data_IF_066415976148
#
_entry.id   IF_066415976148
#
_cell.length_a   1.000
_cell.length_b   1.000
_cell.length_c   1.000
_cell.angle_alpha   90.00
_cell.angle_beta   90.00
_cell.angle_gamma   90.00
#
_symmetry.space_group_name_H-M   'P 1'
#
loop_
_entity.id
_entity.type
_entity.pdbx_description
1 polymer ?
#
# COMPACT_ATOMS: atom_id res chain seq x y z
N UNK A 1 67.54 30.58 16.26
CA UNK A 1 67.06 29.89 18.00
C UNK A 1 65.39 30.02 17.91
N UNK A 2 65.44 29.39 18.30
CA UNK A 2 64.06 28.54 18.79
C UNK A 2 63.26 29.68 19.87
N UNK A 3 62.33 29.67 19.68
CA UNK A 3 61.47 29.85 20.74
C UNK A 3 60.08 29.55 20.39
N UNK A 4 59.42 28.30 21.37
CA UNK A 4 58.55 27.16 21.05
C UNK A 4 57.74 28.06 22.92
N UNK A 5 56.14 28.64 23.10
CA UNK A 5 55.50 28.51 24.21
C UNK A 5 54.48 28.91 23.67
N UNK A 6 53.06 28.28 23.53
CA UNK A 6 52.15 28.00 24.56
C UNK A 6 50.98 29.59 25.21
N UNK A 7 49.94 29.37 24.40
CA UNK A 7 48.63 29.62 25.29
C UNK A 7 47.44 30.14 24.57
N UNK A 8 46.65 29.79 24.52
CA UNK A 8 45.22 28.79 25.25
C UNK A 8 44.11 28.68 24.22
N UNK A 9 43.86 27.65 24.67
CA UNK A 9 42.05 27.22 24.38
C UNK A 9 41.03 28.32 24.46
N UNK A 10 40.15 28.88 23.72
CA UNK A 10 38.70 28.57 23.29
C UNK A 10 38.28 28.16 21.76
N UNK A 11 38.05 26.55 22.12
CA UNK A 11 37.36 25.92 20.97
C UNK A 11 35.95 26.16 21.01
N UNK A 12 35.09 26.68 20.00
CA UNK A 12 33.99 27.87 20.36
C UNK A 12 33.12 26.48 20.08
N UNK A 13 32.75 25.82 20.72
CA UNK A 13 32.16 24.87 20.13
C UNK A 13 30.56 25.18 20.22
N UNK A 14 30.42 25.56 18.76
CA UNK A 14 28.85 25.70 18.43
C UNK A 14 28.41 24.07 18.34
N UNK A 15 27.01 24.45 18.88
CA UNK A 15 26.24 22.84 18.75
C UNK A 15 26.05 23.03 17.13
N UNK A 16 26.36 22.60 16.25
CA UNK A 16 26.10 22.24 14.81
C UNK A 16 24.49 21.54 15.22
N UNK A 17 23.47 22.84 15.46
CA UNK A 17 21.89 22.61 15.04
C UNK A 17 21.64 22.22 13.65
N UNK A 18 22.13 21.15 12.86
CA UNK A 18 21.25 20.91 11.67
C UNK A 18 20.04 21.24 11.86
N UNK A 19 19.25 22.13 11.55
CA UNK A 19 17.90 22.06 11.42
C UNK A 19 16.76 21.24 11.23
N UNK A 20 16.15 20.55 12.52
CA UNK A 20 15.69 19.51 12.03
C UNK A 20 14.66 20.01 11.02
N UNK A 21 14.95 18.73 9.83
CA UNK A 21 13.90 19.40 8.74
C UNK A 21 12.69 19.18 9.18
N UNK A 22 11.78 19.70 9.45
CA UNK A 22 10.35 19.52 9.91
C UNK A 22 9.73 18.84 8.89
N UNK A 23 9.24 17.40 9.09
CA UNK A 23 8.80 16.11 8.10
C UNK A 23 7.34 16.47 7.15
N UNK A 24 6.92 17.99 7.20
CA UNK A 24 6.20 18.81 6.24
C UNK A 24 6.84 19.21 5.52
N UNK A 25 8.18 19.75 5.49
CA UNK A 25 8.97 20.63 4.24
C UNK A 25 9.90 19.59 3.39
N UNK A 26 9.88 17.90 3.78
CA UNK A 26 10.64 17.29 2.77
C UNK A 26 10.23 17.50 1.84
N UNK A 27 8.72 16.88 1.76
CA UNK A 27 7.91 17.06 0.37
C UNK A 27 8.31 18.14 -0.61
N UNK A 28 8.74 19.42 0.06
CA UNK A 28 9.32 20.04 -0.95
C UNK A 28 10.52 20.11 -1.38
N UNK A 29 11.06 19.24 -1.14
CA UNK A 29 12.85 18.76 -1.23
C UNK A 29 13.06 18.30 -2.80
N UNK A 30 14.18 18.43 -3.06
CA UNK A 30 14.20 17.72 -5.11
C UNK A 30 14.23 16.56 -4.85
N UNK A 31 14.85 16.15 -3.81
CA UNK A 31 15.06 14.36 -3.62
C UNK A 31 13.18 14.06 -3.15
N UNK A 32 12.74 14.61 -2.83
CA UNK A 32 11.26 13.68 -2.92
C UNK A 32 10.42 14.06 -3.92
N UNK A 33 10.74 15.21 -5.36
CA UNK A 33 10.73 15.41 -5.96
C UNK A 33 11.19 14.21 -7.08
N UNK A 34 12.41 13.71 -7.04
CA UNK A 34 13.03 13.11 -7.39
C UNK A 34 12.59 11.42 -7.78
N UNK A 35 12.05 11.15 -6.23
CA UNK A 35 11.59 9.72 -5.83
C UNK A 35 10.30 9.63 -6.49
N UNK A 36 9.14 10.82 -7.06
CA UNK A 36 8.25 10.70 -7.44
C UNK A 36 8.19 10.25 -9.17
N UNK A 37 9.25 10.64 -9.49
CA UNK A 37 9.92 10.34 -10.91
C UNK A 37 10.56 9.16 -11.04
N UNK A 38 11.16 8.73 -10.33
CA UNK A 38 11.53 7.12 -9.99
C UNK A 38 10.21 6.24 -10.17
N UNK A 39 9.37 6.16 -9.11
CA UNK A 39 7.91 6.20 -9.01
C UNK A 39 7.33 5.89 -10.65
N UNK A 40 7.18 6.87 -11.13
CA UNK A 40 6.49 6.99 -12.61
C UNK A 40 7.53 6.13 -13.92
N UNK A 41 8.79 6.38 -13.80
CA UNK A 41 9.70 5.14 -14.44
C UNK A 41 9.30 3.88 -13.94
N UNK A 42 9.44 3.57 -12.76
CA UNK A 42 9.18 2.05 -12.60
C UNK A 42 7.46 1.84 -13.13
N UNK A 43 5.97 2.18 -12.94
CA UNK A 43 5.51 2.07 -13.09
C UNK A 43 5.10 1.87 -15.32
N UNK A 44 6.30 3.04 -15.73
CA UNK A 44 6.55 3.16 -16.94
C UNK A 44 7.51 1.50 -17.55
N UNK A 45 8.29 1.12 -16.67
CA UNK A 45 8.75 -0.02 -16.66
C UNK A 45 7.97 -1.29 -16.85
N UNK A 46 7.30 -1.41 -15.79
CA UNK A 46 6.54 -2.45 -15.77
C UNK A 46 5.53 -2.76 -16.60
N UNK A 47 4.37 -1.33 -17.15
CA UNK A 47 3.94 -1.88 -18.20
C UNK A 47 4.83 -2.10 -19.30
N UNK A 48 6.09 -1.87 -19.54
CA UNK A 48 6.70 -2.31 -20.68
C UNK A 48 7.33 -3.29 -20.41
N UNK A 49 6.76 -4.34 -19.50
CA UNK A 49 7.39 -5.45 -19.19
C UNK A 49 8.76 -5.86 -18.41
N UNK A 50 9.28 -4.93 -18.64
CA UNK A 50 11.16 -4.75 -18.23
C UNK A 50 11.10 -4.85 -16.77
N UNK A 51 10.54 -6.00 -16.05
CA UNK A 51 10.65 -6.53 -14.77
C UNK A 51 12.09 -5.90 -13.57
N UNK A 52 12.99 -6.30 -14.63
CA UNK A 52 14.67 -6.21 -13.91
C UNK A 52 15.22 -5.21 -13.74
N UNK A 53 14.76 -3.99 -14.92
CA UNK A 53 15.02 -2.71 -14.53
C UNK A 53 14.50 -1.78 -13.34
N UNK A 54 12.65 -2.38 -13.80
CA UNK A 54 12.17 -1.91 -12.39
C UNK A 54 12.78 -2.24 -10.98
N UNK A 55 12.68 -3.41 -10.97
CA UNK A 55 13.64 -3.67 -9.79
C UNK A 55 14.56 -3.08 -9.58
N UNK A 56 15.62 -2.84 -10.18
CA UNK A 56 17.09 -2.05 -10.38
C UNK A 56 16.77 -0.97 -9.64
N UNK A 57 15.82 -0.56 -10.32
CA UNK A 57 15.66 1.30 -9.84
C UNK A 57 14.66 1.13 -8.59
N UNK A 58 14.29 0.37 -8.05
CA UNK A 58 12.89 0.48 -6.72
C UNK A 58 14.23 -0.17 -5.70
N UNK A 59 15.28 -1.19 -6.09
CA UNK A 59 16.19 -1.41 -4.70
C UNK A 59 16.96 -0.35 -4.51
N UNK A 60 17.57 0.73 -5.47
CA UNK A 60 17.94 1.84 -5.44
C UNK A 60 17.43 2.74 -5.07
N UNK A 61 15.80 3.11 -5.02
CA UNK A 61 14.95 3.67 -4.32
C UNK A 61 15.13 3.31 -2.90
N UNK A 62 14.44 2.11 -2.30
CA UNK A 62 15.00 2.16 -1.12
C UNK A 62 16.23 2.22 -0.31
N UNK A 63 17.13 1.64 -1.15
CA UNK A 63 18.62 2.27 -0.27
C UNK A 63 18.93 3.81 -0.22
N UNK A 64 18.18 4.77 -0.95
CA UNK A 64 18.76 5.91 -1.00
C UNK A 64 17.86 6.38 0.02
N UNK A 65 16.43 6.06 0.59
CA UNK A 65 15.01 6.72 1.23
C UNK A 65 15.05 5.50 2.36
N UNK A 66 16.09 6.27 3.15
CA UNK A 66 15.66 5.15 4.53
C UNK A 66 14.23 5.44 5.46
N UNK A 67 13.94 6.28 5.55
CA UNK A 67 12.38 6.96 6.09
C UNK A 67 11.48 8.11 5.54
N UNK A 68 10.88 7.28 4.35
CA UNK A 68 10.06 7.34 3.86
C UNK A 68 8.64 6.43 4.02
N UNK A 69 7.38 7.53 4.19
CA UNK A 69 5.81 6.83 4.39
C UNK A 69 5.70 5.99 3.23
N UNK A 70 6.38 6.13 2.29
CA UNK A 70 5.98 5.32 0.65
C UNK A 70 7.16 4.11 0.33
N UNK A 71 7.79 3.56 1.61
CA UNK A 71 8.41 2.94 1.56
C UNK A 71 8.11 1.04 1.45
N UNK A 72 6.27 1.37 2.41
CA UNK A 72 6.03 0.06 2.24
C UNK A 72 5.17 -0.40 0.55
N UNK A 73 4.92 0.86 0.37
CA UNK A 73 4.30 0.82 -1.50
C UNK A 73 5.49 0.37 -2.16
N UNK A 74 6.79 0.69 -1.66
CA UNK A 74 8.28 0.44 -2.88
C UNK A 74 8.16 -0.91 -2.42
N UNK A 75 8.31 -0.87 -1.28
CA UNK A 75 8.64 -2.96 -1.32
C UNK A 75 7.74 -3.60 -1.32
N UNK A 76 6.62 -3.19 -1.01
CA UNK A 76 5.30 -4.15 -1.75
C UNK A 76 5.35 -4.34 -3.13
N UNK A 77 6.00 -3.10 -4.24
CA UNK A 77 6.17 -3.13 -5.36
C UNK A 77 7.32 -4.01 -5.86
N UNK A 78 8.35 -3.59 -5.37
CA UNK A 78 9.79 -4.78 -5.57
C UNK A 78 9.32 -6.44 -5.29
N UNK A 79 8.81 -6.58 -4.12
CA UNK A 79 8.50 -7.97 -4.10
C UNK A 79 7.13 -8.80 -5.15
N UNK A 80 6.39 -7.72 -5.64
CA UNK A 80 5.55 -8.19 -6.62
C UNK A 80 6.40 -8.48 -8.25
N UNK A 81 7.72 -7.53 -8.61
CA UNK A 81 7.79 -7.38 -9.99
C UNK A 81 9.30 -8.87 -10.13
N UNK A 82 9.51 -9.11 -8.26
CA UNK A 82 10.40 -10.75 -8.67
C UNK A 82 9.43 -11.63 -8.50
N UNK A 83 8.14 -11.75 -8.22
CA UNK A 83 7.32 -12.61 -8.76
C UNK A 83 6.84 -12.78 -9.82
N UNK A 84 6.99 -11.75 -11.14
CA UNK A 84 7.04 -11.51 -12.47
C UNK A 84 7.96 -12.27 -13.06
N UNK A 85 9.09 -11.83 -12.22
CA UNK A 85 10.75 -12.70 -12.96
C UNK A 85 10.76 -14.20 -12.57
N UNK A 86 9.67 -14.88 -11.67
CA UNK A 86 10.04 -15.87 -11.01
C UNK A 86 10.94 -15.94 -10.12
N UNK A 87 11.61 -15.01 -9.19
CA UNK A 87 12.46 -15.43 -8.09
C UNK A 87 11.54 -15.19 -6.62
N UNK A 88 10.80 -16.19 -6.66
CA UNK A 88 9.78 -16.23 -5.52
C UNK A 88 10.23 -16.45 -4.21
N UNK A 89 11.26 -17.02 -3.83
CA UNK A 89 11.97 -16.84 -2.66
C UNK A 89 12.96 -15.69 -1.84
N UNK A 90 13.11 -14.37 -3.31
CA UNK A 90 13.59 -12.94 -2.76
C UNK A 90 12.58 -12.17 -2.75
N UNK A 91 11.52 -12.74 -3.56
CA UNK A 91 9.90 -11.71 -3.43
C UNK A 91 9.46 -12.38 -2.32
N UNK A 92 9.45 -13.73 -1.10
CA UNK A 92 9.18 -13.71 0.05
C UNK A 92 10.27 -12.98 1.00
N UNK A 93 11.44 -13.21 0.82
CA UNK A 93 12.66 -12.47 1.79
C UNK A 93 12.18 -11.21 1.87
N UNK A 94 11.99 -10.57 0.79
CA UNK A 94 11.62 -8.98 0.58
C UNK A 94 10.30 -8.80 1.47
N UNK A 95 9.28 -9.42 1.55
CA UNK A 95 8.33 -8.91 2.02
C UNK A 95 8.27 -9.10 3.30
N UNK A 96 8.79 -10.49 3.59
CA UNK A 96 9.28 -10.71 5.27
C UNK A 96 9.83 -9.03 5.87
N UNK A 97 11.12 -9.04 5.20
CA UNK A 97 11.95 -7.71 5.67
C UNK A 97 11.21 -6.65 5.70
N UNK A 98 10.06 -6.01 4.72
CA UNK A 98 9.16 -4.93 4.33
C UNK A 98 8.14 -4.96 5.77
N UNK A 99 7.64 -6.37 6.37
CA UNK A 99 6.97 -6.29 7.80
C UNK A 99 7.73 -5.97 8.47
N UNK A 100 9.66 -6.14 8.78
CA UNK A 100 10.27 -5.65 10.23
C UNK A 100 10.59 -4.26 10.06
N UNK A 101 10.45 -3.67 8.77
CA UNK A 101 10.64 -2.29 8.57
C UNK A 101 9.60 -1.31 9.29
N UNK A 102 10.55 -0.21 10.43
CA UNK A 102 9.34 0.51 11.24
C UNK A 102 8.62 1.60 10.20
N UNK A 103 8.92 1.99 8.75
CA UNK A 103 8.52 2.88 8.21
C UNK A 103 7.11 2.34 7.29
N UNK A 104 7.04 1.28 7.35
CA UNK A 104 5.64 0.32 6.71
C UNK A 104 4.55 0.06 7.55
N UNK A 105 3.50 1.19 7.43
CA UNK A 105 2.34 1.30 7.65
C UNK A 105 1.43 0.96 7.46
N UNK A 106 0.10 0.49 7.73
CA UNK A 106 -1.38 0.68 7.68
C UNK A 106 -1.42 -0.38 7.01
N UNK A 107 -2.22 -0.05 5.49
CA UNK A 107 -2.30 -1.23 4.49
C UNK A 107 -0.89 -1.71 3.68
N UNK A 108 -0.19 -1.07 3.35
CA UNK A 108 1.10 -1.68 2.86
C UNK A 108 1.47 -2.67 3.76
N UNK A 109 1.24 -2.47 5.02
CA UNK A 109 1.58 -3.85 5.79
C UNK A 109 0.79 -4.91 6.27
N UNK A 110 -0.18 -4.77 5.65
CA UNK A 110 -1.07 -6.02 5.55
C UNK A 110 -1.13 -6.20 4.45
N UNK A 111 -0.63 -5.88 3.15
CA UNK A 111 -0.36 -6.22 1.72
C UNK A 111 0.72 -6.92 1.63
N UNK A 112 1.93 -6.82 2.45
CA UNK A 112 2.96 -7.30 2.95
C UNK A 112 2.71 -8.80 3.34
N UNK A 113 2.12 -8.70 4.74
CA UNK A 113 1.31 -9.49 5.37
C UNK A 113 0.76 -11.03 4.71
N UNK A 114 -0.33 -10.44 3.65
CA UNK A 114 -0.48 -11.42 2.85
C UNK A 114 0.02 -11.55 1.92
N UNK A 115 0.72 -11.44 1.18
CA UNK A 115 1.79 -11.77 0.45
C UNK A 115 2.63 -13.00 1.22
N UNK A 116 3.19 -12.98 2.23
CA UNK A 116 4.14 -13.48 2.46
C UNK A 116 3.18 -15.02 3.34
N UNK A 117 1.68 -14.60 3.72
CA UNK A 117 0.89 -16.40 3.97
C UNK A 117 0.60 -16.84 2.52
N UNK A 118 0.80 -15.84 1.09
CA UNK A 118 0.60 -16.29 0.12
C UNK A 118 1.55 -17.06 -0.63
N UNK A 119 2.72 -16.75 -0.32
CA UNK A 119 4.27 -17.39 -1.32
C UNK A 119 4.73 -18.59 0.02
N UNK A 120 4.54 -17.93 1.36
CA UNK A 120 5.41 -19.05 2.44
C UNK A 120 4.60 -20.47 2.59
N UNK A 121 3.57 -21.33 1.44
CA UNK A 121 3.23 -22.13 1.91
C UNK A 121 4.57 -23.17 1.98
N UNK A 122 3.84 -24.51 1.89
CA UNK A 122 4.97 -25.58 1.89
C UNK A 122 5.46 -25.64 0.78
N UNK A 123 6.72 -26.61 0.07
CA UNK A 123 7.66 -26.12 0.82
C UNK A 123 8.28 -25.09 1.44
N UNK A 124 7.86 -24.09 0.89
CA UNK A 124 8.91 -22.71 1.30
C UNK A 124 9.22 -22.15 2.75
N UNK A 125 7.83 -22.34 3.60
CA UNK A 125 7.86 -22.32 4.69
C UNK A 125 6.89 -22.85 5.42
N UNK A 126 7.53 -23.88 6.68
CA UNK A 126 6.63 -24.37 7.43
C UNK A 126 5.51 -23.97 8.04
N UNK A 127 6.45 -22.74 8.84
CA UNK A 127 5.53 -22.07 10.06
C UNK A 127 4.58 -21.25 9.44
N UNK A 128 3.38 -21.11 10.27
CA UNK A 128 2.77 -20.20 10.31
C UNK A 128 2.85 -18.71 11.12
N UNK A 129 2.72 -17.18 10.64
CA UNK A 129 3.63 -16.61 11.23
C UNK A 129 2.00 -16.09 12.18
N UNK A 130 2.13 -15.75 13.23
CA UNK A 130 1.64 -15.39 14.26
C UNK A 130 0.28 -14.29 14.04
N UNK A 131 0.27 -13.42 13.04
CA UNK A 131 -0.79 -12.51 12.32
C UNK A 131 -1.41 -13.13 11.75
N UNK A 132 -1.04 -14.51 11.33
CA UNK A 132 -1.99 -15.30 9.78
C UNK A 132 -3.40 -14.75 10.34
N UNK A 133 -3.76 -15.06 11.34
CA UNK A 133 -5.71 -15.14 12.05
C UNK A 133 -6.23 -13.77 12.15
N UNK A 134 -4.85 -12.49 12.18
CA UNK A 134 -5.73 -11.05 11.96
C UNK A 134 -6.23 -10.60 10.48
N UNK A 135 -4.50 -11.01 9.69
CA UNK A 135 -4.84 -11.02 8.20
C UNK A 135 -5.83 -11.57 7.82
N UNK A 136 -6.37 -12.81 7.89
CA UNK A 136 -7.74 -13.96 7.34
C UNK A 136 -8.92 -13.55 8.17
N UNK A 137 -8.81 -12.30 9.08
CA UNK A 137 -10.31 -11.94 10.15
C UNK A 137 -11.68 -11.67 8.81
N UNK A 138 -12.65 -12.42 8.51
CA UNK A 138 -13.69 -12.06 7.50
C UNK A 138 -14.11 -11.06 8.64
N UNK A 139 -15.01 -10.17 7.53
CA UNK A 139 -15.96 -9.01 8.05
C UNK A 139 -17.10 -9.50 7.71
N UNK A 140 -17.95 -9.40 8.47
CA UNK A 140 -19.05 -9.33 8.33
C UNK A 140 -19.47 -8.81 6.77
N UNK A 141 -20.06 -9.67 5.80
CA UNK A 141 -20.36 -8.81 4.72
C UNK A 141 -22.47 -9.60 4.10
N UNK A 142 -22.42 -8.13 3.95
CA UNK A 142 -23.87 -7.78 3.34
C UNK A 142 -24.31 -7.80 1.73
N UNK A 143 -24.96 -8.40 1.38
CA UNK A 143 -25.36 -7.87 -0.32
C UNK A 143 -26.11 -7.80 -0.84
N UNK A 144 -26.70 -6.59 -1.73
CA UNK A 144 -27.52 -5.60 -1.66
C UNK A 144 -27.86 -5.93 -2.97
N UNK A 145 -29.33 -6.26 -3.37
CA UNK A 145 -29.33 -6.57 -5.17
C UNK A 145 -29.87 -5.42 -5.49
N UNK A 146 -29.20 -4.62 -6.86
CA UNK A 146 -29.90 -2.89 -7.61
C UNK A 146 -30.02 -3.51 -8.75
N UNK A 147 -31.18 -2.84 -9.05
CA UNK A 147 -31.82 -2.90 -11.14
C UNK A 147 -30.67 -1.63 -11.49
N UNK A 148 -29.24 -1.94 -12.27
CA UNK A 148 -28.05 -1.43 -12.96
C UNK A 148 -29.33 -0.48 -14.29
N UNK A 149 -28.33 0.99 -14.38
CA UNK A 149 -28.95 1.34 -15.41
C UNK A 149 -27.81 1.86 -16.68
N UNK A 150 -26.54 1.60 -16.29
CA UNK A 150 -25.50 1.33 -16.76
C UNK A 150 -24.60 -0.06 -16.68
N UNK A 151 -23.98 -0.65 -17.34
CA UNK A 151 -23.27 -1.34 -16.85
C UNK A 151 -21.55 -1.54 -18.06
N UNK A 152 -21.44 0.19 -18.47
CA UNK A 152 -20.44 0.13 -18.83
C UNK A 152 -18.84 0.80 -18.27
N UNK A 153 -18.12 -0.30 -18.37
CA UNK A 153 -16.57 -0.41 -17.78
C UNK A 153 -15.97 1.30 -17.96
N UNK A 154 -15.65 1.92 -16.96
CA UNK A 154 -15.15 3.29 -17.03
C UNK A 154 -16.09 4.65 -16.82
N UNK A 155 -17.43 4.02 -16.66
CA UNK A 155 -18.52 5.15 -16.05
C UNK A 155 -18.98 4.73 -14.93
N UNK A 156 -19.21 5.84 -14.04
CA UNK A 156 -19.94 5.53 -12.64
C UNK A 156 -20.92 4.32 -12.80
N UNK A 157 -21.28 3.65 -12.26
CA UNK A 157 -22.20 2.76 -11.68
C UNK A 157 -23.26 3.33 -11.43
N UNK A 158 -24.31 3.48 -12.02
CA UNK A 158 -26.05 4.03 -11.75
C UNK A 158 -27.04 3.22 -11.76
N UNK A 159 -27.97 3.41 -10.71
CA UNK A 159 -29.18 2.30 -10.55
C UNK A 159 -30.28 3.12 -10.30
N UNK A 160 -31.35 2.21 -10.75
CA UNK A 160 -33.07 2.77 -10.19
C UNK A 160 -33.26 2.76 -8.18
N UNK A 161 -33.42 3.86 -7.88
CA UNK A 161 -34.05 3.78 -6.85
C UNK A 161 -35.29 3.48 -6.36
N UNK A 162 -35.66 3.45 -5.47
CA UNK A 162 -37.43 3.21 -4.95
C UNK A 162 -38.19 3.35 -6.04
N UNK A 163 -37.96 5.19 -6.01
CA UNK A 163 -38.79 5.90 -6.02
C UNK A 163 -38.38 6.01 -8.09
N UNK A 164 -38.22 5.70 -8.53
CA UNK A 164 -37.42 5.32 -9.83
C UNK A 164 -36.61 6.36 -10.23
N UNK A 165 -36.04 6.83 -9.14
CA UNK A 165 -34.83 8.37 -9.22
C UNK A 165 -33.43 7.53 -9.63
N UNK A 166 -32.85 7.70 -10.59
CA UNK A 166 -31.08 7.39 -10.68
C UNK A 166 -30.67 7.97 -9.00
N UNK A 167 -30.30 6.49 -8.85
CA UNK A 167 -28.71 6.10 -7.70
C UNK A 167 -27.74 6.14 -8.01
N UNK A 168 -26.70 6.65 -7.27
CA UNK A 168 -25.74 5.63 -7.03
C UNK A 168 -25.29 4.56 -6.33
N UNK A 169 -24.39 3.69 -6.09
CA UNK A 169 -24.30 2.57 -5.10
C UNK A 169 -24.52 2.77 -3.64
N UNK A 170 -23.90 4.03 -3.10
CA UNK A 170 -24.19 4.14 -2.01
C UNK A 170 -25.39 4.94 -1.55
N UNK A 171 -26.37 5.41 -2.27
CA UNK A 171 -27.49 5.65 -2.08
C UNK A 171 -27.99 4.60 -1.74
N UNK A 172 -28.23 3.67 -3.04
CA UNK A 172 -28.86 2.69 -2.81
C UNK A 172 -28.61 1.30 -1.52
N UNK A 173 -27.10 1.68 -1.22
CA UNK A 173 -26.81 0.61 -0.06
C UNK A 173 -27.81 1.69 1.24
N UNK A 174 -27.85 2.53 1.91
CA UNK A 174 -28.18 3.50 2.44
C UNK A 174 -29.67 3.25 2.58
N UNK A 175 -30.20 3.53 1.54
CA UNK A 175 -31.52 2.98 1.60
C UNK A 175 -32.49 1.99 1.71
N UNK A 176 -31.45 0.97 1.23
CA UNK A 176 -31.42 -1.06 1.39
C UNK A 176 -31.13 -1.19 3.24
N UNK A 177 -30.50 -0.06 3.80
CA UNK A 177 -30.21 -0.28 5.54
C UNK A 177 -31.56 0.87 6.30
N UNK A 178 -31.25 1.20 6.15
CA UNK A 178 -32.88 2.29 6.42
C UNK A 178 -34.45 1.25 6.11
N UNK A 179 -34.62 0.88 5.20
CA UNK A 179 -35.75 -0.07 4.87
C UNK A 179 -35.34 -1.11 6.18
N UNK A 180 -33.88 -1.99 6.35
CA UNK A 180 -34.02 -2.88 7.18
C UNK A 180 -34.43 -2.81 8.41
N UNK A 181 -33.79 -1.46 9.12
CA UNK A 181 -34.28 -0.81 10.06
C UNK A 181 -35.18 -0.61 10.54
N UNK A 182 -36.20 -0.39 9.39
CA UNK A 182 -37.18 0.48 9.59
C UNK A 182 -38.58 -0.79 9.81
N UNK A 183 -38.11 -2.20 10.29
CA UNK A 183 -38.91 -3.29 9.98
C UNK A 183 -39.66 -3.87 9.03
N UNK A 184 -39.21 -3.28 7.45
CA UNK A 184 -40.02 -3.49 6.48
C UNK A 184 -39.41 -4.87 5.68
N UNK A 185 -39.32 -6.32 5.98
CA UNK A 185 -39.09 -7.27 5.18
C UNK A 185 -39.94 -8.23 4.86
N UNK A 186 -40.63 -8.25 4.16
CA UNK A 186 -41.34 -9.91 3.63
C UNK A 186 -39.87 -10.21 2.65
N UNK A 187 -39.23 -10.79 2.91
CA UNK A 187 -38.20 -11.84 1.80
C UNK A 187 -39.05 -12.35 0.41
N UNK A 188 -39.43 -11.79 -0.13
CA UNK A 188 -40.03 -12.44 -1.68
C UNK A 188 -38.76 -13.42 -2.30
N UNK A 189 -38.52 -15.02 -1.60
CA UNK A 189 -37.99 -15.54 -2.32
C UNK A 189 -39.29 -16.01 -3.29
N UNK A 190 -38.58 -15.72 -5.04
CA UNK A 190 -38.95 -16.65 -5.95
C UNK A 190 -38.10 -16.12 -7.55
N UNK A 191 -38.29 -16.38 -8.16
CA UNK A 191 -38.23 -17.90 -8.91
C UNK A 191 -36.98 -17.89 -9.99
N UNK A 192 -36.01 -18.71 -10.11
CA UNK A 192 -35.20 -19.18 -11.32
C UNK A 192 -36.18 -19.75 -12.49
N UNK A 193 -36.43 -18.98 -13.59
CA UNK A 193 -36.42 -19.10 -14.83
C UNK A 193 -35.72 -19.66 -15.67
N UNK A 194 -34.90 -21.25 -15.97
CA UNK A 194 -34.76 -21.42 -17.54
C UNK A 194 -33.64 -20.64 -18.11
#
# INVERSE_FOLDING_TARGET
MADSCISSSLKATYPSTSPLKIPFLSCFSALWVYSKVVMLGVSFLEHAQRYNDAINLLRRLLNNFTSDRRRGYWTLRLSIDLEHVGRLDESLSVAEDGILDPWVRAGSRVALQMRVLRLGKPPRRWKTPSYSDSVKRKIAEVHVQGRPLNCETGMKSIFYGQDGEQCGVEQLALAVLFWREGGGMVFTQRVAFG
#
